data_IF_015612887884
#
_entry.id   IF_015612887884
#
_cell.length_a   1.000
_cell.length_b   1.000
_cell.length_c   1.000
_cell.angle_alpha   90.00
_cell.angle_beta   90.00
_cell.angle_gamma   90.00
#
_symmetry.space_group_name_H-M   'P 1'
#
loop_
_entity.id
_entity.type
_entity.pdbx_description
1 polymer ?
#
# COMPACT_ATOMS: atom_id res chain seq x y z
N UNK A 1 29.76 20.83 -21.05
CA UNK A 1 29.22 19.40 -21.58
C UNK A 1 30.03 17.90 -20.92
N UNK A 2 31.21 17.88 -21.28
CA UNK A 2 32.09 17.42 -20.53
C UNK A 2 32.58 17.34 -19.00
N UNK A 3 32.36 18.41 -18.51
CA UNK A 3 31.87 18.79 -17.14
C UNK A 3 30.70 17.90 -16.64
N UNK A 4 29.34 18.14 -17.19
CA UNK A 4 28.44 17.56 -16.83
C UNK A 4 27.86 16.19 -17.32
N UNK A 5 28.68 15.53 -18.07
CA UNK A 5 28.79 14.27 -18.42
C UNK A 5 30.02 13.32 -17.60
N UNK A 6 30.60 14.04 -16.88
CA UNK A 6 32.08 13.61 -15.93
C UNK A 6 31.30 13.88 -14.18
N UNK A 7 29.92 14.71 -14.35
CA UNK A 7 29.17 14.78 -13.05
C UNK A 7 28.22 13.77 -12.67
N UNK A 8 27.78 13.07 -14.12
CA UNK A 8 26.81 12.36 -14.05
C UNK A 8 27.06 10.92 -14.03
N UNK A 9 28.62 10.70 -14.64
CA UNK A 9 29.27 9.69 -14.72
C UNK A 9 29.45 9.02 -13.58
N UNK A 10 30.16 10.38 -12.70
CA UNK A 10 30.35 10.13 -11.20
C UNK A 10 29.23 9.69 -9.86
N UNK A 11 28.47 10.60 -10.62
CA UNK A 11 27.11 10.35 -9.39
C UNK A 11 26.17 9.34 -9.79
N UNK A 12 25.97 8.90 -10.91
CA UNK A 12 24.95 8.03 -11.61
C UNK A 12 24.61 6.76 -10.77
N UNK A 13 26.36 6.17 -10.82
CA UNK A 13 26.31 5.07 -10.04
C UNK A 13 25.54 5.07 -8.47
N UNK A 14 26.04 6.27 -7.82
CA UNK A 14 25.89 6.40 -6.21
C UNK A 14 24.14 6.50 -6.46
N UNK A 15 23.74 7.54 -7.13
CA UNK A 15 22.36 7.40 -7.45
C UNK A 15 21.43 6.26 -7.52
N UNK A 16 21.87 5.56 -8.11
CA UNK A 16 21.39 4.18 -8.80
C UNK A 16 21.62 3.70 -7.23
N UNK A 17 22.70 3.06 -6.92
CA UNK A 17 22.75 2.68 -5.40
C UNK A 17 22.08 3.04 -4.34
N UNK A 18 21.88 4.48 -4.03
CA UNK A 18 21.36 5.01 -2.98
C UNK A 18 19.61 4.76 -2.79
N UNK A 19 19.10 4.97 -4.84
CA UNK A 19 17.51 4.71 -4.48
C UNK A 19 17.16 3.48 -4.50
N UNK A 20 17.97 2.72 -4.74
CA UNK A 20 17.49 1.39 -4.98
C UNK A 20 17.39 0.26 -3.16
N UNK A 21 18.68 0.94 -2.62
CA UNK A 21 19.02 0.87 -1.31
C UNK A 21 17.88 1.16 -0.64
N UNK A 22 17.06 2.42 -0.55
CA UNK A 22 16.05 3.29 0.10
C UNK A 22 14.90 2.62 -0.21
N UNK A 23 14.57 2.31 -1.66
CA UNK A 23 13.44 1.18 -1.50
C UNK A 23 13.46 0.01 -1.01
N UNK A 24 14.59 -0.64 -1.23
CA UNK A 24 14.75 -1.92 -0.72
C UNK A 24 14.41 -2.16 0.82
N UNK A 25 14.76 -0.89 1.85
CA UNK A 25 14.93 -0.82 2.85
C UNK A 25 13.20 -0.38 3.58
N UNK A 26 12.45 0.32 2.18
CA UNK A 26 11.18 0.59 2.14
C UNK A 26 10.46 1.37 2.56
N UNK A 27 11.39 2.48 1.60
CA UNK A 27 11.17 4.27 1.50
C UNK A 27 10.37 3.91 0.04
N UNK A 28 9.28 4.71 0.13
CA UNK A 28 8.47 4.90 -1.10
C UNK A 28 9.43 5.77 -2.75
N UNK A 29 10.56 5.31 -2.68
CA UNK A 29 11.45 5.46 -3.80
C UNK A 29 11.27 4.60 -5.14
N UNK A 30 10.74 4.95 -6.42
CA UNK A 30 10.35 4.28 -7.57
C UNK A 30 12.10 4.16 -8.40
N UNK A 31 12.47 2.54 -7.92
CA UNK A 31 13.90 2.62 -8.02
C UNK A 31 13.91 1.61 -9.36
N UNK A 32 12.92 1.13 -9.84
CA UNK A 32 12.26 0.92 -11.20
C UNK A 32 12.85 1.89 -12.49
N UNK A 33 12.66 3.11 -12.30
CA UNK A 33 12.70 4.54 -12.69
C UNK A 33 14.29 4.66 -12.50
N UNK A 34 14.86 4.50 -11.62
CA UNK A 34 15.99 4.58 -11.57
C UNK A 34 16.90 3.43 -12.67
N UNK A 35 16.77 2.12 -12.36
CA UNK A 35 17.17 1.31 -12.78
C UNK A 35 17.06 0.98 -14.68
N UNK A 36 15.88 1.97 -15.06
CA UNK A 36 15.82 2.08 -16.46
C UNK A 36 16.45 3.17 -17.06
N UNK A 37 16.78 4.13 -15.97
CA UNK A 37 17.37 5.09 -16.72
C UNK A 37 18.91 4.75 -16.29
N UNK A 38 19.30 3.93 -15.74
CA UNK A 38 20.56 3.37 -15.61
C UNK A 38 20.87 2.54 -16.88
N UNK A 39 19.94 1.91 -17.74
CA UNK A 39 19.91 1.16 -18.03
C UNK A 39 20.17 2.04 -20.21
N UNK A 40 19.43 3.27 -20.10
CA UNK A 40 19.78 4.44 -20.93
C UNK A 40 21.07 4.82 -21.01
N UNK A 41 21.32 4.95 -19.33
CA UNK A 41 22.27 5.52 -19.36
C UNK A 41 23.79 4.62 -20.03
N UNK A 42 23.78 3.60 -19.71
CA UNK A 42 24.58 2.47 -20.12
C UNK A 42 24.62 2.55 -21.83
N UNK A 43 23.62 2.40 -22.44
CA UNK A 43 22.84 2.74 -23.73
C UNK A 43 23.69 3.95 -24.27
N UNK A 44 23.94 4.75 -23.53
CA UNK A 44 24.78 6.40 -24.11
C UNK A 44 26.14 6.27 -23.79
N UNK A 45 26.85 5.11 -23.15
CA UNK A 45 28.24 4.62 -23.25
C UNK A 45 28.67 6.03 -21.76
N UNK A 46 27.60 6.04 -21.32
CA UNK A 46 27.64 6.85 -19.77
C UNK A 46 28.15 5.89 -18.49
N UNK A 47 27.61 5.15 -18.50
CA UNK A 47 27.32 4.26 -17.31
C UNK A 47 27.96 3.12 -17.80
N UNK A 48 28.81 1.88 -17.26
CA UNK A 48 29.24 0.36 -17.31
C UNK A 48 28.40 -0.39 -17.27
N UNK A 49 27.67 -1.60 -17.62
CA UNK A 49 26.79 -2.63 -17.21
C UNK A 49 27.19 -3.14 -16.16
N UNK A 50 29.03 -3.96 -15.98
CA UNK A 50 29.39 -4.36 -15.31
C UNK A 50 29.53 -3.78 -13.95
N UNK A 51 29.47 -2.25 -13.45
CA UNK A 51 29.43 -2.28 -12.50
C UNK A 51 27.89 -2.13 -11.98
N UNK A 52 26.99 -0.74 -12.95
CA UNK A 52 25.94 -1.18 -12.56
C UNK A 52 24.79 -2.47 -12.29
N UNK A 53 25.42 -3.39 -12.62
CA UNK A 53 24.68 -4.47 -12.26
C UNK A 53 24.42 -4.81 -10.80
N UNK A 54 25.97 -5.45 -10.88
CA UNK A 54 26.09 -5.57 -9.29
C UNK A 54 25.77 -4.71 -8.27
N UNK A 55 26.10 -3.54 -8.24
CA UNK A 55 26.02 -2.56 -7.75
C UNK A 55 24.36 -2.74 -7.50
N UNK A 56 23.56 -2.61 -8.18
CA UNK A 56 21.95 -2.24 -8.00
C UNK A 56 21.86 -3.70 -7.22
N UNK A 57 21.86 -4.92 -7.85
CA UNK A 57 21.83 -6.18 -6.92
C UNK A 57 21.96 -5.96 -5.85
N UNK A 58 23.37 -5.94 -5.57
CA UNK A 58 24.04 -5.79 -4.03
C UNK A 58 23.28 -4.72 -3.04
N UNK A 59 22.81 -3.48 -3.72
CA UNK A 59 21.98 -2.45 -2.87
C UNK A 59 20.45 -2.81 -2.53
N UNK A 60 19.98 -4.13 -3.30
CA UNK A 60 18.90 -4.46 -2.84
C UNK A 60 19.24 -5.57 -1.94
N UNK A 61 19.63 -6.68 -2.20
CA UNK A 61 20.35 -7.50 -1.36
C UNK A 61 20.07 -7.03 0.66
N UNK A 62 21.15 -5.72 0.48
CA UNK A 62 21.47 -5.00 1.74
C UNK A 62 20.10 -4.64 2.31
N UNK A 63 19.35 -4.03 1.40
CA UNK A 63 18.15 -4.13 1.99
C UNK A 63 17.22 -4.79 2.63
N UNK A 64 16.95 -6.01 1.63
CA UNK A 64 16.07 -6.80 1.62
C UNK A 64 16.53 -7.95 3.26
N UNK A 65 17.97 -8.16 3.01
CA UNK A 65 18.91 -8.87 4.09
C UNK A 65 18.75 -7.94 5.75
N UNK A 66 19.07 -6.59 5.49
CA UNK A 66 18.30 -5.97 6.84
C UNK A 66 17.05 -6.35 7.26
N UNK A 67 15.95 -5.63 6.31
CA UNK A 67 14.25 -6.25 6.87
C UNK A 67 14.12 -7.86 7.25
N UNK A 68 14.84 -8.43 6.56
CA UNK A 68 14.77 -10.36 7.56
C UNK A 68 15.37 -10.22 8.40
N UNK A 69 16.79 -9.66 8.72
CA UNK A 69 17.05 -9.62 9.95
C UNK A 69 16.31 -9.69 10.83
N UNK A 70 15.36 -7.98 10.65
CA UNK A 70 14.57 -7.05 11.49
C UNK A 70 12.67 -7.94 11.81
N UNK A 71 12.79 -8.28 10.51
CA UNK A 71 11.80 -9.36 10.98
C UNK A 71 11.89 -10.67 11.93
N UNK A 72 13.41 -11.24 11.69
CA UNK A 72 13.16 -12.68 12.21
C UNK A 72 13.49 -12.34 13.74
N UNK A 73 14.27 -11.07 14.16
CA UNK A 73 14.05 -10.64 15.54
C UNK A 73 12.67 -10.46 16.12
N UNK A 74 12.34 -9.15 15.75
CA UNK A 74 11.34 -8.06 16.37
C UNK A 74 9.97 -8.86 15.68
N UNK A 75 9.78 -9.73 14.35
CA UNK A 75 8.57 -10.72 14.27
C UNK A 75 7.39 -10.51 13.88
N UNK A 76 6.52 -10.23 14.52
CA UNK A 76 4.68 -9.75 14.17
C UNK A 76 5.22 -7.80 14.53
N UNK A 77 5.89 -7.37 15.17
CA UNK A 77 5.80 -5.78 15.87
C UNK A 77 6.39 -5.38 14.70
N UNK A 78 7.25 -6.03 13.49
CA UNK A 78 7.51 -5.13 13.06
C UNK A 78 6.41 -4.88 11.38
N UNK A 79 6.11 -6.04 11.14
CA UNK A 79 4.36 -5.81 10.57
C UNK A 79 3.56 -5.04 10.94
N UNK A 80 3.33 -4.84 12.17
CA UNK A 80 2.58 -4.29 12.75
C UNK A 80 3.09 -2.36 12.43
N UNK A 81 3.97 -2.14 12.71
CA UNK A 81 4.90 -0.70 12.42
C UNK A 81 4.51 -0.63 10.64
N UNK A 82 4.52 -1.26 9.70
CA UNK A 82 4.62 -1.91 8.51
C UNK A 82 3.44 -1.58 7.75
N UNK A 83 2.23 -2.10 8.48
CA UNK A 83 1.51 -2.21 8.08
C UNK A 83 0.40 -1.08 8.41
N UNK A 84 0.76 -0.32 9.82
CA UNK A 84 0.11 0.67 10.43
C UNK A 84 -0.60 2.23 9.45
N UNK A 85 0.33 2.30 7.93
CA UNK A 85 0.72 2.85 6.50
C UNK A 85 -1.12 2.21 6.00
N UNK A 86 -1.01 0.65 6.21
CA UNK A 86 -2.46 0.30 5.46
C UNK A 86 -4.04 1.06 6.08
N UNK A 87 -4.92 0.81 5.31
CA UNK A 87 -6.07 1.36 5.54
C UNK A 87 -7.13 -0.09 6.38
N UNK A 88 -6.07 -0.83 6.42
CA UNK A 88 -6.44 -2.19 7.81
C UNK A 88 -5.20 -2.72 8.19
N UNK A 89 -4.65 -2.84 8.79
CA UNK A 89 -3.39 -3.49 9.64
C UNK A 89 -3.68 -4.91 9.72
N UNK A 90 -4.45 -5.59 10.12
CA UNK A 90 -4.84 -7.33 10.52
C UNK A 90 -5.14 -7.37 9.29
N UNK A 91 -5.52 -7.06 8.19
CA UNK A 91 -5.75 -8.22 6.92
C UNK A 91 -4.58 -7.86 6.21
N UNK A 92 -3.64 -6.83 6.05
CA UNK A 92 -2.66 -6.43 5.67
C UNK A 92 -1.59 -7.89 6.08
N UNK A 93 -1.32 -7.67 7.41
CA UNK A 93 -0.85 -9.25 7.94
C UNK A 93 -1.22 -10.48 7.74
N UNK A 94 -2.89 -10.71 8.22
CA UNK A 94 -3.27 -12.10 7.88
C UNK A 94 -3.03 -12.62 6.15
N UNK A 95 -3.30 -11.86 5.58
CA UNK A 95 -3.31 -11.84 3.99
C UNK A 95 -1.92 -12.04 3.06
N UNK A 96 -0.83 -11.43 3.78
CA UNK A 96 0.76 -11.32 3.53
C UNK A 96 1.00 -12.90 3.84
N UNK A 97 0.98 -12.59 5.18
CA UNK A 97 0.70 -14.12 6.44
C UNK A 97 0.67 -15.48 5.21
N UNK A 98 -0.30 -15.64 4.80
CA UNK A 98 -1.12 -16.53 4.08
C UNK A 98 -0.77 -16.95 2.63
N UNK A 99 -0.56 -15.87 1.81
CA UNK A 99 -0.13 -15.55 0.53
C UNK A 99 1.25 -16.54 0.70
N UNK A 100 2.15 -15.96 1.60
CA UNK A 100 3.46 -16.44 1.99
C UNK A 100 3.72 -17.88 2.32
N UNK A 101 2.80 -18.48 3.43
CA UNK A 101 2.52 -19.87 3.54
C UNK A 101 1.88 -20.79 2.48
N UNK A 102 1.19 -20.15 1.44
CA UNK A 102 1.02 -21.11 0.66
C UNK A 102 1.73 -20.96 -0.50
N UNK A 103 3.04 -20.23 -1.13
CA UNK A 103 4.11 -20.14 -2.06
C UNK A 103 4.95 -19.17 -1.67
N UNK A 104 5.24 -19.30 -0.50
CA UNK A 104 6.14 -18.08 -0.02
C UNK A 104 7.66 -18.49 -0.83
N UNK A 105 8.43 -19.20 -1.67
CA UNK A 105 9.39 -19.24 -2.07
C UNK A 105 9.27 -18.74 -3.40
N UNK A 106 8.09 -19.04 -3.87
CA UNK A 106 7.55 -18.41 -5.16
C UNK A 106 7.54 -16.69 -5.26
N UNK A 107 6.73 -16.62 -3.72
CA UNK A 107 6.67 -14.73 -3.46
C UNK A 107 7.73 -14.36 -3.60
N UNK A 108 8.28 -14.85 -3.25
CA UNK A 108 9.98 -14.33 -2.86
C UNK A 108 10.79 -13.70 -4.34
N UNK A 109 10.51 -14.37 -4.99
CA UNK A 109 11.36 -14.27 -6.71
C UNK A 109 10.24 -13.25 -7.41
N UNK A 110 9.15 -12.85 -7.06
CA UNK A 110 7.85 -12.24 -7.80
C UNK A 110 7.85 -11.38 -6.91
N UNK A 111 8.07 -10.68 -5.79
CA UNK A 111 7.34 -10.01 -5.04
C UNK A 111 8.07 -8.57 -5.15
N UNK A 112 9.09 -8.86 -5.71
CA UNK A 112 9.71 -7.56 -5.83
C UNK A 112 9.10 -6.36 -7.35
N UNK A 113 8.46 -7.05 -8.36
CA UNK A 113 7.16 -6.33 -9.41
C UNK A 113 6.69 -5.88 -8.63
N UNK A 114 5.93 -6.54 -7.28
CA UNK A 114 4.28 -5.72 -6.97
C UNK A 114 4.68 -4.99 -5.65
N UNK A 115 4.03 -3.43 -5.74
CA UNK A 115 4.91 -2.65 -4.65
C UNK A 115 4.31 -3.01 -3.42
N UNK A 116 4.52 -2.92 -2.59
CA UNK A 116 3.90 -3.21 -1.11
C UNK A 116 4.22 -4.36 -0.83
N UNK A 117 4.25 -5.58 -1.97
CA UNK A 117 4.94 -7.07 -1.45
C UNK A 117 6.47 -7.09 -1.06
N UNK A 118 6.88 -6.36 -2.50
CA UNK A 118 8.27 -5.99 -2.09
C UNK A 118 9.07 -5.84 -0.40
N UNK A 119 8.51 -5.13 -0.12
CA UNK A 119 8.91 -4.22 1.05
C UNK A 119 8.36 -5.30 2.56
N UNK A 120 7.14 -6.06 2.30
CA UNK A 120 6.92 -6.98 3.30
C UNK A 120 7.44 -8.46 3.02
N UNK A 121 8.02 -9.29 1.96
CA UNK A 121 8.09 -10.86 1.69
C UNK A 121 9.41 -10.46 2.41
N UNK A 122 10.68 -9.34 2.65
CA UNK A 122 11.93 -9.90 3.58
C UNK A 122 11.03 -10.30 4.98
N UNK A 123 11.20 -9.18 5.35
CA UNK A 123 10.58 -9.08 7.22
C UNK A 123 9.54 -10.40 7.40
N UNK A 124 8.93 -10.76 6.50
CA UNK A 124 8.13 -12.09 6.71
C UNK A 124 8.42 -13.01 6.44
N UNK A 125 9.34 -13.34 5.36
CA UNK A 125 10.51 -14.53 5.68
C UNK A 125 11.48 -14.72 6.99
N UNK A 126 11.89 -13.96 7.64
CA UNK A 126 12.52 -13.37 8.43
C UNK A 126 11.62 -14.21 10.09
N UNK A 127 10.38 -13.83 10.09
CA UNK A 127 9.39 -13.68 10.79
C UNK A 127 8.96 -15.46 10.79
N UNK A 128 8.97 -15.70 9.99
CA UNK A 128 9.00 -17.36 9.61
C UNK A 128 10.05 -18.29 9.53
N UNK A 129 11.10 -17.61 10.28
CA UNK A 129 12.11 -18.33 10.82
C UNK A 129 13.18 -19.11 9.38
N UNK A 130 12.82 -19.01 8.12
CA UNK A 130 13.18 -19.12 7.11
C UNK A 130 14.70 -19.16 7.11
N UNK A 131 15.44 -20.08 6.88
CA UNK A 131 16.47 -20.17 6.52
C UNK A 131 17.39 -19.24 5.63
N UNK A 132 18.59 -18.56 6.31
CA UNK A 132 19.09 -17.39 5.78
C UNK A 132 20.11 -17.47 4.66
N UNK A 133 20.17 -18.96 4.19
CA UNK A 133 21.05 -19.35 3.21
C UNK A 133 19.78 -19.21 2.00
N UNK A 134 18.42 -20.39 2.08
CA UNK A 134 17.56 -20.33 1.08
C UNK A 134 16.67 -19.04 0.87
N UNK A 135 16.84 -17.65 1.86
CA UNK A 135 16.35 -16.64 1.86
C UNK A 135 17.18 -16.01 0.90
N UNK A 136 18.87 -15.50 0.98
CA UNK A 136 19.62 -14.71 0.16
C UNK A 136 19.52 -15.32 -1.10
N UNK A 137 19.49 -17.05 -1.78
CA UNK A 137 19.55 -17.64 -2.58
C UNK A 137 17.82 -17.00 -3.72
N UNK A 138 16.96 -17.33 -3.45
CA UNK A 138 15.93 -16.54 -3.75
C UNK A 138 15.62 -15.05 -3.72
N UNK A 139 16.26 -14.37 -2.82
CA UNK A 139 16.25 -12.38 -3.08
C UNK A 139 16.93 -12.51 -4.43
N UNK A 140 17.82 -13.25 -4.22
CA UNK A 140 19.32 -12.80 -5.34
C UNK A 140 18.76 -13.07 -6.58
N UNK A 141 17.82 -14.06 -6.83
CA UNK A 141 17.52 -14.80 -8.44
C UNK A 141 15.89 -13.12 -8.64
N UNK A 142 15.72 -13.14 -7.48
CA UNK A 142 14.63 -11.87 -7.85
C UNK A 142 15.13 -10.76 -7.67
N UNK A 143 15.80 -10.14 -7.19
CA UNK A 143 16.90 -9.33 -7.20
C UNK A 143 17.43 -8.75 -8.49
N UNK A 144 18.06 -10.31 -9.28
CA UNK A 144 18.23 -10.31 -10.54
C UNK A 144 17.50 -10.09 -11.53
N UNK A 145 16.39 -11.24 -11.56
CA UNK A 145 15.15 -10.50 -12.06
C UNK A 145 14.84 -9.66 -12.47
N UNK A 146 14.63 -8.70 -11.43
CA UNK A 146 14.14 -7.04 -11.19
C UNK A 146 14.84 -6.34 -12.26
N UNK A 147 15.91 -6.00 -11.67
CA UNK A 147 17.18 -5.35 -11.86
C UNK A 147 17.44 -5.69 -13.49
N UNK A 148 17.66 -7.05 -13.86
CA UNK A 148 18.03 -6.94 -15.49
C UNK A 148 16.51 -6.82 -16.12
N UNK A 149 15.33 -6.48 -15.62
CA UNK A 149 14.06 -6.47 -16.55
C UNK A 149 14.07 -5.26 -16.82
N UNK A 150 13.83 -4.07 -15.41
CA UNK A 150 14.23 -2.96 -15.92
C UNK A 150 15.53 -1.91 -16.58
N UNK A 151 16.40 -2.39 -16.36
CA UNK A 151 17.47 -2.11 -17.12
C UNK A 151 17.70 -2.66 -18.14
N UNK A 152 17.21 -3.98 -18.87
CA UNK A 152 17.31 -3.99 -20.39
C UNK A 152 16.04 -3.34 -21.09
N UNK A 153 15.05 -3.30 -20.92
CA UNK A 153 13.84 -2.39 -20.49
C UNK A 153 14.52 -0.80 -20.98
N UNK A 154 15.27 -0.26 -20.19
CA UNK A 154 15.98 0.96 -20.45
C UNK A 154 17.32 0.88 -21.44
N UNK A 155 17.23 -0.07 -21.49
CA UNK A 155 18.45 -0.04 -22.64
C UNK A 155 18.17 -0.12 -24.12
N UNK A 156 17.33 -1.13 -24.08
CA UNK A 156 16.64 -1.72 -25.37
C UNK A 156 15.34 -0.14 -25.78
N UNK A 157 15.10 1.00 -24.71
CA UNK A 157 13.97 1.70 -25.45
C UNK A 157 14.60 2.86 -25.16
N UNK A 158 15.98 3.00 -25.25
CA UNK A 158 16.97 4.32 -24.93
C UNK A 158 16.27 5.58 -25.49
N UNK A 159 16.00 5.32 -26.95
CA UNK A 159 15.65 6.42 -28.00
C UNK A 159 14.13 7.07 -27.72
N UNK A 160 13.35 6.23 -27.39
CA UNK A 160 11.95 6.58 -27.05
C UNK A 160 12.18 7.47 -25.68
N UNK A 161 12.56 6.75 -24.13
CA UNK A 161 13.32 7.42 -23.22
C UNK A 161 13.31 9.18 -23.57
N UNK A 162 14.60 9.54 -24.51
CA UNK A 162 15.31 10.26 -24.63
C UNK A 162 13.99 11.07 -25.69
N UNK A 163 13.35 10.47 -26.05
CA UNK A 163 12.28 11.67 -26.83
C UNK A 163 11.77 12.08 -26.04
N UNK A 164 11.29 11.12 -25.23
CA UNK A 164 9.90 11.28 -24.14
C UNK A 164 11.15 12.53 -23.30
N UNK A 165 12.28 12.44 -22.89
CA UNK A 165 12.93 13.80 -21.99
C UNK A 165 12.71 14.95 -22.71
N UNK A 166 13.07 14.62 -24.06
CA UNK A 166 13.36 15.75 -24.88
C UNK A 166 12.09 16.97 -25.18
N UNK A 167 10.95 15.89 -25.23
CA UNK A 167 9.71 16.00 -25.15
C UNK A 167 9.33 16.79 -24.21
N UNK A 168 9.34 16.22 -22.98
CA UNK A 168 9.34 16.98 -21.63
C UNK A 168 10.07 18.25 -21.53
N UNK A 169 11.02 18.88 -22.16
CA UNK A 169 11.63 20.29 -22.47
C UNK A 169 10.71 20.93 -23.08
N UNK A 170 9.96 20.66 -23.88
CA UNK A 170 8.54 21.26 -24.30
C UNK A 170 7.16 20.85 -23.45
N UNK A 171 6.84 20.20 -23.38
CA UNK A 171 5.89 19.68 -22.42
C UNK A 171 6.01 19.57 -20.71
N UNK A 172 6.84 19.96 -20.24
CA UNK A 172 7.45 19.90 -19.10
C UNK A 172 5.95 20.94 -17.93
N UNK A 173 5.99 22.55 -18.49
CA UNK A 173 5.41 23.02 -18.01
C UNK A 173 3.71 22.62 -17.67
N UNK A 174 3.64 21.71 -19.00
CA UNK A 174 1.96 21.47 -19.44
C UNK A 174 1.72 20.43 -18.60
N UNK A 175 2.78 19.28 -18.27
CA UNK A 175 2.88 18.10 -16.97
C UNK A 175 2.66 18.86 -15.75
N UNK A 176 3.39 19.83 -15.62
CA UNK A 176 3.54 20.70 -14.47
C UNK A 176 2.15 20.88 -13.83
N UNK A 177 2.02 21.68 -15.11
CA UNK A 177 0.15 22.32 -15.14
C UNK A 177 -0.45 21.09 -14.47
N UNK A 178 -0.39 20.15 -15.24
CA UNK A 178 -1.92 19.05 -14.64
C UNK A 178 -1.66 18.58 -13.71
N UNK A 179 -0.08 18.19 -13.31
CA UNK A 179 -0.19 17.55 -11.93
C UNK A 179 -0.36 18.61 -11.06
N UNK A 180 -0.47 19.91 -10.69
CA UNK A 180 -0.63 20.77 -10.02
C UNK A 180 -2.34 21.11 -10.00
N UNK A 181 -3.33 20.85 -11.36
CA UNK A 181 -4.19 20.87 -11.72
C UNK A 181 -4.81 19.74 -10.86
N UNK A 182 -4.34 18.54 -11.30
CA UNK A 182 -4.78 17.12 -10.45
C UNK A 182 -4.69 17.47 -8.88
N UNK A 183 -3.54 18.16 -8.40
CA UNK A 183 -3.67 18.11 -6.97
C UNK A 183 -4.47 19.08 -6.35
N UNK A 184 -4.71 19.92 -6.94
CA UNK A 184 -5.98 20.88 -6.59
C UNK A 184 -7.56 20.35 -6.51
N UNK A 185 -7.15 19.64 -8.04
CA UNK A 185 -8.71 19.02 -8.06
C UNK A 185 -8.85 18.09 -6.67
N UNK A 186 -7.91 16.95 -6.54
CA UNK A 186 -8.01 16.18 -5.40
C UNK A 186 -8.11 16.98 -4.03
N UNK A 187 -7.55 18.08 -4.16
CA UNK A 187 -7.76 18.71 -2.26
C UNK A 187 -8.75 19.28 -2.66
N UNK A 188 -9.41 20.15 -3.46
CA UNK A 188 -10.73 20.78 -3.67
C UNK A 188 -11.91 19.54 -3.27
N UNK A 189 -11.63 18.42 -4.06
CA UNK A 189 -12.41 16.74 -3.99
C UNK A 189 -12.53 16.95 -2.16
N UNK A 190 -11.40 16.53 -1.56
CA UNK A 190 -11.00 16.11 -0.15
C UNK A 190 -12.22 16.91 0.58
N UNK A 191 -11.64 18.80 0.23
CA UNK A 191 -12.10 19.41 1.51
C UNK A 191 -13.91 19.66 0.47
N UNK A 192 -14.00 19.61 -0.15
CA UNK A 192 -15.49 19.46 -0.54
C UNK A 192 -16.31 17.72 0.02
N UNK A 193 -15.66 16.82 -0.04
CA UNK A 193 -16.16 15.55 1.24
C UNK A 193 -16.02 15.56 2.15
N UNK A 194 -14.79 16.53 3.27
CA UNK A 194 -14.95 16.60 4.75
C UNK A 194 -16.09 17.96 4.77
N UNK A 195 -16.60 18.95 4.27
CA UNK A 195 -17.49 19.57 3.96
C UNK A 195 -18.68 18.98 3.96
N UNK A 196 -18.77 18.45 2.82
CA UNK A 196 -20.36 17.62 3.10
C UNK A 196 -20.31 16.75 3.70
N UNK A 197 -19.03 15.69 4.44
CA UNK A 197 -19.18 14.42 5.39
C UNK A 197 -19.30 15.12 6.93
N UNK A 198 -18.70 16.86 6.86
CA UNK A 198 -18.99 17.47 8.25
C UNK A 198 -20.44 17.67 9.08
N UNK A 199 -21.36 17.38 8.27
CA UNK A 199 -22.69 17.82 7.80
C UNK A 199 -23.51 16.20 8.64
N UNK A 200 -23.12 15.40 8.43
CA UNK A 200 -23.05 14.20 8.96
C UNK A 200 -22.79 13.70 10.10
N UNK A 201 -21.86 14.76 10.99
CA UNK A 201 -21.21 14.56 12.49
C UNK A 201 -22.45 15.00 13.48
N UNK A 202 -23.41 15.25 13.24
CA UNK A 202 -24.58 15.87 13.82
C UNK A 202 -25.53 14.41 14.38
N UNK A 203 -24.90 13.28 14.21
CA UNK A 203 -26.02 11.91 14.62
C UNK A 203 -25.18 11.33 16.21
N UNK A 204 -25.81 11.97 16.85
CA UNK A 204 -25.20 12.19 18.41
C UNK A 204 -24.72 10.40 18.97
N UNK A 205 -23.71 10.47 19.47
CA UNK A 205 -23.11 8.98 19.73
C UNK A 205 -23.51 8.28 20.99
N UNK A 206 -24.29 7.38 21.24
CA UNK A 206 -24.63 6.84 22.91
C UNK A 206 -23.63 5.57 23.11
N UNK A 207 -23.22 5.55 24.39
CA UNK A 207 -22.48 4.83 24.98
C UNK A 207 -23.63 3.31 24.96
N UNK A 208 -22.80 2.07 24.78
CA UNK A 208 -23.79 1.06 25.21
C UNK A 208 -24.10 0.98 26.32
N UNK A 209 -23.63 1.43 27.28
CA UNK A 209 -23.93 1.09 28.88
C UNK A 209 -25.25 1.88 29.14
N UNK A 210 -25.66 3.12 28.48
CA UNK A 210 -26.66 4.28 28.54
C UNK A 210 -28.12 3.42 27.83
N UNK A 211 -27.03 3.20 26.55
CA UNK A 211 -28.63 2.35 25.74
C UNK A 211 -29.17 1.38 26.30
N UNK A 212 -27.96 -0.02 26.81
CA UNK A 212 -28.32 -0.87 27.92
C UNK A 212 -29.87 -0.57 29.14
N UNK A 213 -29.23 0.42 29.58
CA UNK A 213 -29.81 1.17 31.07
C UNK A 213 -31.52 1.76 30.31
N UNK A 214 -31.69 2.01 29.26
CA UNK A 214 -32.96 2.82 28.85
C UNK A 214 -33.66 1.73 28.35
N UNK A 215 -32.52 0.82 27.45
CA UNK A 215 -34.08 -0.37 27.25
C UNK A 215 -34.23 -1.22 28.59
N UNK A 216 -33.40 -1.45 29.65
CA UNK A 216 -33.99 -1.89 30.90
C UNK A 216 -35.17 -0.73 31.66
N UNK A 217 -35.49 -0.06 31.75
CA UNK A 217 -36.50 1.00 31.84
C UNK A 217 -37.95 0.36 31.67
N UNK A 218 -38.91 0.60 32.25
CA UNK A 218 -40.05 0.26 32.47
C UNK A 218 -40.72 0.83 30.85
N UNK A 219 -41.10 0.85 30.39
CA UNK A 219 -42.38 1.55 29.25
C UNK A 219 -41.46 2.38 28.23
N UNK A 220 -40.19 1.67 28.54
CA UNK A 220 -39.52 2.45 27.18
C UNK A 220 -39.14 1.33 26.21
N UNK A 221 -39.08 0.09 26.48
CA UNK A 221 -38.80 -0.53 24.99
C UNK A 221 -39.82 -0.66 23.87
N UNK A 222 -40.85 -0.14 24.10
CA UNK A 222 -41.76 0.14 22.65
C UNK A 222 -41.01 1.26 22.21
N UNK A 223 -40.62 2.47 22.70
CA UNK A 223 -40.39 3.62 21.91
C UNK A 223 -39.30 3.87 21.38
N UNK A 224 -37.84 2.78 21.53
CA UNK A 224 -36.53 2.52 21.11
C UNK A 224 -36.95 1.36 19.88
N UNK A 225 -36.10 1.89 18.73
CA UNK A 225 -35.82 0.58 17.43
C UNK A 225 -34.22 0.69 17.32
N UNK A 226 -33.62 -0.57 17.30
CA UNK A 226 -31.96 -0.80 16.92
C UNK A 226 -32.92 -1.53 16.08
N UNK A 227 -31.15 -0.92 14.97
CA UNK A 227 -31.30 -0.63 14.23
C UNK A 227 -30.30 -1.73 13.41
N UNK A 228 -29.47 -2.52 13.21
CA UNK A 228 -28.27 -3.54 12.80
C UNK A 228 -27.84 -3.08 11.26
N UNK A 229 -27.04 -2.29 10.76
CA UNK A 229 -26.67 -1.79 9.48
C UNK A 229 -24.90 -2.60 9.13
N UNK A 230 -24.59 -3.75 9.52
CA UNK A 230 -23.57 -4.56 9.13
C UNK A 230 -23.62 -5.04 7.92
N UNK A 231 -22.95 -4.63 7.09
CA UNK A 231 -22.90 -5.06 5.84
C UNK A 231 -22.98 -6.35 5.35
N UNK A 232 -22.98 -6.91 4.24
CA UNK A 232 -23.33 -8.34 3.84
C UNK A 232 -22.00 -9.38 4.06
N UNK A 233 -20.54 -8.77 4.18
CA UNK A 233 -19.97 -9.60 4.37
C UNK A 233 -19.03 -9.93 5.88
N UNK A 234 -20.58 -9.28 6.81
CA UNK A 234 -19.83 -9.40 8.53
C UNK A 234 -20.95 -10.20 8.96
N UNK A 235 -22.06 -10.73 7.55
CA UNK A 235 -23.42 -11.58 8.42
C UNK A 235 -23.36 -13.00 7.97
N UNK A 236 -22.58 -14.07 8.76
CA UNK A 236 -22.79 -14.97 8.37
C UNK A 236 -23.68 -15.80 9.32
N UNK A 237 -23.99 -17.25 9.64
CA UNK A 237 -25.42 -17.88 9.89
C UNK A 237 -25.71 -17.73 11.30
N UNK A 238 -24.30 -17.11 11.85
CA UNK A 238 -24.11 -17.28 13.45
C UNK A 238 -23.85 -16.20 13.46
N UNK A 239 -24.13 -15.44 13.34
CA UNK A 239 -24.15 -13.56 13.92
C UNK A 239 -24.93 -13.45 14.86
N UNK A 240 -25.01 -13.19 16.18
CA UNK A 240 -25.39 -12.84 16.84
C UNK A 240 -26.31 -11.29 17.11
N UNK A 241 -26.89 -10.82 16.93
CA UNK A 241 -27.73 -9.73 17.24
C UNK A 241 -28.23 -9.35 18.38
N UNK A 242 -28.42 -7.47 18.27
CA UNK A 242 -29.09 -7.56 19.99
C UNK A 242 -30.86 -7.50 19.65
N UNK A 243 -31.22 -8.00 20.68
CA UNK A 243 -32.05 -8.79 20.91
C UNK A 243 -33.28 -7.62 20.60
N UNK A 244 -34.49 -7.60 19.58
CA UNK A 244 -35.15 -6.60 18.91
C UNK A 244 -34.82 -6.01 18.41
N UNK A 245 -33.55 -6.23 17.93
CA UNK A 245 -33.36 -5.13 16.19
C UNK A 245 -33.55 -6.02 15.31
N UNK A 246 -34.02 -4.66 14.28
CA UNK A 246 -34.60 -5.16 12.96
C UNK A 246 -32.85 -4.77 12.11
N UNK A 247 -32.62 -5.52 11.33
CA UNK A 247 -31.76 -5.62 10.10
C UNK A 247 -32.08 -4.57 9.27
N UNK A 248 -31.10 -3.69 8.77
CA UNK A 248 -31.24 -2.62 7.77
C UNK A 248 -29.80 -2.99 6.95
N UNK A 249 -30.59 -3.26 5.62
CA UNK A 249 -29.41 -3.62 4.31
C UNK A 249 -28.39 -2.21 3.59
N UNK A 250 -27.85 -1.90 3.95
CA UNK A 250 -27.48 -0.54 3.32
C UNK A 250 -27.67 -0.23 2.06
N UNK A 251 -27.48 -1.47 1.11
CA UNK A 251 -27.70 -1.59 -0.38
C UNK A 251 -28.92 -1.10 -0.84
N UNK A 252 -29.67 -1.21 0.04
CA UNK A 252 -31.09 -0.94 -0.10
C UNK A 252 -32.18 0.34 0.81
N UNK A 253 -31.26 1.04 1.04
CA UNK A 253 -31.74 1.52 2.30
C UNK A 253 -32.77 2.46 2.02
N UNK A 254 -32.84 2.65 0.65
CA UNK A 254 -33.89 3.86 0.21
C UNK A 254 -35.53 3.22 0.66
N UNK A 255 -35.45 2.01 0.00
CA UNK A 255 -37.10 0.94 0.48
C UNK A 255 -37.59 0.60 1.65
N UNK A 256 -36.23 0.68 2.32
CA UNK A 256 -36.48 -0.26 3.72
C UNK A 256 -36.80 1.39 4.87
N UNK A 257 -36.01 2.66 4.51
CA UNK A 257 -36.62 3.93 5.44
C UNK A 257 -37.95 3.81 5.08
N UNK A 258 -38.60 3.47 4.06
CA UNK A 258 -40.38 3.95 4.15
C UNK A 258 -40.69 2.56 4.66
N UNK A 259 -40.34 2.06 5.06
CA UNK A 259 -40.88 0.50 6.16
C UNK A 259 -40.38 1.07 7.47
N UNK A 260 -39.52 2.11 7.88
CA UNK A 260 -39.31 2.07 9.25
C UNK A 260 -40.08 3.13 9.83
N UNK A 261 -40.71 2.12 10.91
CA UNK A 261 -41.69 2.72 12.14
C UNK A 261 -41.73 4.64 12.34
N UNK A 262 -42.57 5.74 11.96
CA UNK A 262 -42.36 6.39 12.43
C UNK A 262 -43.04 6.97 14.47
N UNK A 263 -41.80 8.16 14.53
CA UNK A 263 -42.12 8.03 16.21
C UNK A 263 -41.54 7.41 17.44
N UNK A 264 -40.25 6.62 16.70
CA UNK A 264 -39.46 5.57 17.47
C UNK A 264 -37.92 6.20 17.66
N UNK A 265 -37.22 6.35 18.77
CA UNK A 265 -35.73 6.66 18.69
C UNK A 265 -34.73 5.62 17.99
N UNK A 266 -34.62 5.81 16.95
CA UNK A 266 -33.48 4.67 16.04
C UNK A 266 -31.91 5.22 16.40
N UNK A 267 -31.70 3.55 17.10
CA UNK A 267 -30.35 3.50 17.40
C UNK A 267 -29.57 2.43 16.50
N UNK A 268 -28.88 3.27 15.29
CA UNK A 268 -27.99 2.06 14.84
C UNK A 268 -26.72 1.95 15.44
N UNK A 269 -26.71 0.13 15.07
CA UNK A 269 -25.32 -0.39 15.58
C UNK A 269 -24.57 -0.83 14.08
N UNK A 270 -23.41 -0.80 14.11
CA UNK A 270 -22.66 -1.60 13.30
C UNK A 270 -21.22 -2.64 14.08
N UNK A 271 -20.29 -2.84 13.38
CA UNK A 271 -19.35 -3.88 13.87
C UNK A 271 -18.50 -2.44 14.42
#
# INVERSE_FOLDING_TARGET
MESLLHLISRHGYIVVFVVVLAEAIGLPLPAAIALVGAGAAVASKVLRAHVVLPLAISAMLLGDSLLYILGRHMGWMLLGILCKVSINPETCILRSAESFYKRGKMTLLFAKFIPGVNTMAPPLAGSMKMRFDQFIRLDFLGAALYTCSYFVAGYLFRDFLMSIVHGFQSAGHAIEAVLAVAAVLYAGYRTWLYGKYSMYKLVPKVQVQELAKKLSAEGSADKVLLVDVRSHGYYDENAERIKGSIRLEPNNLEDELKNLPKGKDIYLYCT
#
